data_IF_561103815741
#
_entry.id   IF_561103815741
#
_cell.length_a   1.000
_cell.length_b   1.000
_cell.length_c   1.000
_cell.angle_alpha   90.00
_cell.angle_beta   90.00
_cell.angle_gamma   90.00
#
_symmetry.space_group_name_H-M   'P 1'
#
loop_
_entity.id
_entity.type
_entity.pdbx_description
1 polymer ?
#
# COMPACT_ATOMS: atom_id res chain seq x y z
N UNK A 1 -17.05 13.42 64.35
CA UNK A 1 -16.94 13.57 63.20
C UNK A 1 -17.63 14.29 62.71
N UNK A 2 -17.59 15.45 62.27
CA UNK A 2 -18.82 16.72 61.74
C UNK A 2 -18.74 16.12 60.61
N UNK A 3 -19.98 16.33 60.04
CA UNK A 3 -20.59 16.04 58.73
C UNK A 3 -19.81 16.57 57.35
N UNK A 4 -19.15 17.64 57.52
CA UNK A 4 -18.39 17.89 56.57
C UNK A 4 -17.06 18.02 56.99
N UNK A 5 -16.45 17.29 58.22
CA UNK A 5 -15.24 16.43 57.95
C UNK A 5 -15.15 15.28 57.10
N UNK A 6 -16.52 14.33 57.31
CA UNK A 6 -16.38 13.36 56.98
C UNK A 6 -16.59 13.42 55.08
N UNK A 7 -17.45 14.42 54.94
CA UNK A 7 -17.43 14.83 53.54
C UNK A 7 -16.62 15.47 52.60
N UNK A 8 -15.37 15.51 53.21
CA UNK A 8 -13.97 16.40 53.00
C UNK A 8 -13.35 14.86 53.32
N UNK A 9 -13.44 14.39 53.90
CA UNK A 9 -12.47 12.95 53.71
C UNK A 9 -12.92 11.80 52.52
N UNK A 10 -14.42 11.97 52.13
CA UNK A 10 -15.24 11.23 51.39
C UNK A 10 -14.97 11.80 49.71
N UNK A 11 -14.79 12.93 49.55
CA UNK A 11 -14.27 13.61 48.66
C UNK A 11 -12.72 13.60 48.68
N UNK A 12 -11.82 13.20 49.06
CA UNK A 12 -10.51 13.63 49.31
C UNK A 12 -10.04 11.80 48.86
N UNK A 13 -10.73 11.07 49.29
CA UNK A 13 -10.54 9.81 49.12
C UNK A 13 -10.91 9.81 47.73
N UNK A 14 -11.95 9.58 47.29
CA UNK A 14 -12.63 9.40 45.44
C UNK A 14 -12.12 9.93 45.03
N UNK A 15 -11.63 11.53 45.15
CA UNK A 15 -10.82 12.36 44.26
C UNK A 15 -9.45 11.31 43.86
N UNK A 16 -8.88 10.98 44.99
CA UNK A 16 -7.76 10.11 44.80
C UNK A 16 -7.82 8.95 44.04
N UNK A 17 -8.87 8.24 44.34
CA UNK A 17 -9.02 7.09 43.75
C UNK A 17 -9.20 7.40 42.08
N UNK A 18 -10.16 8.25 41.72
CA UNK A 18 -10.51 8.61 40.63
C UNK A 18 -9.14 9.11 39.98
N UNK A 19 -8.20 9.74 40.34
CA UNK A 19 -7.10 10.54 39.43
C UNK A 19 -6.10 9.45 39.53
N UNK A 20 -5.96 7.60 40.40
CA UNK A 20 -4.94 7.00 40.46
C UNK A 20 -5.41 6.10 39.22
N UNK A 21 -6.86 6.12 39.02
CA UNK A 21 -7.48 5.47 37.96
C UNK A 21 -7.08 5.54 36.70
N UNK A 22 -7.49 7.09 36.64
CA UNK A 22 -7.15 7.98 35.20
C UNK A 22 -5.78 7.93 35.06
N UNK A 23 -4.81 7.88 35.94
CA UNK A 23 -3.38 8.25 36.01
C UNK A 23 -2.78 6.46 34.86
N UNK A 24 -3.40 5.57 35.46
CA UNK A 24 -3.20 4.18 35.64
C UNK A 24 -3.70 3.56 34.19
N UNK A 25 -4.93 4.45 33.83
CA UNK A 25 -5.68 3.91 32.39
C UNK A 25 -4.30 5.01 31.06
N UNK A 26 -3.98 5.40 31.59
CA UNK A 26 -2.98 7.06 30.81
C UNK A 26 -2.39 6.19 30.58
N UNK A 27 -1.30 5.51 31.72
CA UNK A 27 -0.23 5.10 31.34
C UNK A 27 -0.50 3.58 30.13
N UNK A 28 -0.75 2.92 30.87
CA UNK A 28 -1.48 1.78 29.66
C UNK A 28 -1.71 2.09 28.51
N UNK A 29 -2.17 2.71 28.17
CA UNK A 29 -2.16 3.48 26.36
C UNK A 29 -1.30 3.98 26.33
N UNK A 30 -0.80 4.58 26.74
CA UNK A 30 0.77 5.19 26.18
C UNK A 30 1.61 4.83 25.97
N UNK A 31 1.87 3.84 27.06
CA UNK A 31 2.68 2.23 26.71
C UNK A 31 2.14 1.28 25.45
N UNK A 32 1.22 1.39 25.38
CA UNK A 32 0.55 0.36 24.12
C UNK A 32 0.57 1.27 23.00
N UNK A 33 0.45 2.63 23.21
CA UNK A 33 0.85 3.38 21.81
C UNK A 33 2.06 3.43 21.27
N UNK A 34 2.97 3.60 22.60
CA UNK A 34 4.65 4.04 22.38
C UNK A 34 5.23 1.91 21.73
N UNK A 35 4.81 1.18 22.08
CA UNK A 35 5.16 -0.48 22.29
C UNK A 35 4.27 -0.46 20.36
N UNK A 36 3.67 -0.32 19.82
CA UNK A 36 2.59 -0.25 18.17
C UNK A 36 3.43 1.25 17.36
N UNK A 37 3.81 2.01 18.42
CA UNK A 37 4.93 2.83 17.21
C UNK A 37 6.14 2.14 17.13
N UNK A 38 7.31 1.78 18.27
CA UNK A 38 8.17 1.22 17.99
C UNK A 38 8.59 -0.13 17.25
N UNK A 39 7.02 -0.55 16.79
CA UNK A 39 6.62 -2.57 15.82
C UNK A 39 6.86 -1.22 15.07
N UNK A 40 5.97 -0.50 14.34
CA UNK A 40 5.86 0.71 13.40
C UNK A 40 7.20 1.13 12.43
N UNK A 41 8.17 1.38 13.27
CA UNK A 41 9.35 2.15 13.03
C UNK A 41 10.11 0.86 12.67
N UNK A 42 10.08 0.12 13.38
CA UNK A 42 10.87 -1.34 13.09
C UNK A 42 10.82 -1.84 11.52
N UNK A 43 9.37 -2.19 11.44
CA UNK A 43 8.85 -2.98 10.64
C UNK A 43 9.29 -1.85 8.85
N UNK A 44 9.14 -0.35 9.12
CA UNK A 44 9.21 0.17 7.92
C UNK A 44 10.60 0.90 8.17
N UNK A 45 11.23 0.45 6.39
CA UNK A 45 12.53 0.92 6.48
C UNK A 45 12.81 2.50 6.33
N UNK A 46 13.79 2.99 7.33
CA UNK A 46 13.87 4.24 7.42
C UNK A 46 14.21 5.38 6.11
N UNK A 47 15.05 4.71 5.23
CA UNK A 47 15.57 5.25 4.03
C UNK A 47 14.44 5.14 2.32
N UNK A 48 13.00 4.45 3.37
CA UNK A 48 12.12 4.31 2.32
C UNK A 48 11.65 5.41 1.36
N UNK A 49 12.09 6.83 2.00
CA UNK A 49 11.90 7.56 0.69
C UNK A 49 12.78 7.94 -0.17
N UNK A 50 14.22 7.45 -0.26
CA UNK A 50 15.36 7.70 -0.94
C UNK A 50 15.31 6.74 -1.39
N UNK A 51 15.24 5.17 -1.41
CA UNK A 51 14.64 4.32 -2.35
C UNK A 51 13.98 4.48 -3.25
N UNK A 52 12.30 5.13 -3.05
CA UNK A 52 11.26 5.39 -3.88
C UNK A 52 11.68 6.36 -4.53
N UNK A 53 12.41 7.39 -4.43
CA UNK A 53 13.09 8.79 -5.23
C UNK A 53 13.69 8.17 -6.34
N UNK A 54 14.99 7.65 -5.98
CA UNK A 54 15.91 6.69 -6.67
C UNK A 54 14.69 6.09 -7.97
N UNK A 55 13.88 4.95 -7.48
CA UNK A 55 13.53 4.20 -8.53
C UNK A 55 12.51 5.33 -9.71
N UNK A 56 11.71 6.13 -8.78
CA UNK A 56 10.94 7.36 -9.43
C UNK A 56 11.54 7.77 -10.12
N UNK A 57 12.76 8.48 -10.24
CA UNK A 57 13.43 8.99 -11.23
C UNK A 57 13.82 8.88 -12.14
N UNK A 58 14.21 7.26 -12.39
CA UNK A 58 14.57 7.16 -13.31
C UNK A 58 13.75 6.50 -14.42
N UNK A 59 12.06 6.58 -13.98
CA UNK A 59 11.02 5.78 -14.83
C UNK A 59 10.40 7.12 -15.01
N UNK A 60 10.18 7.37 -16.49
CA UNK A 60 9.49 8.48 -17.11
C UNK A 60 8.13 8.21 -17.01
N UNK A 61 7.22 7.70 -15.88
CA UNK A 61 5.85 7.90 -15.21
C UNK A 61 5.68 8.39 -14.67
N UNK A 62 4.54 9.51 -15.15
CA UNK A 62 3.93 10.36 -13.99
C UNK A 62 2.82 10.51 -14.05
N UNK A 63 1.83 9.48 -12.92
CA UNK A 63 0.79 9.70 -12.83
C UNK A 63 -0.57 10.49 -13.04
N UNK A 64 -1.40 10.18 -14.11
CA UNK A 64 -2.40 11.51 -15.05
C UNK A 64 -2.21 11.79 -15.68
N UNK A 65 -1.03 12.25 -15.86
CA UNK A 65 -0.10 12.23 -17.09
C UNK A 65 0.59 12.20 -18.57
N UNK A 66 1.02 10.54 -18.08
CA UNK A 66 1.70 10.10 -18.92
C UNK A 66 0.61 9.15 -19.77
N UNK A 67 -0.01 9.49 -20.97
CA UNK A 67 -0.91 8.29 -21.43
C UNK A 67 0.24 7.23 -22.63
N UNK A 68 0.02 6.16 -23.02
CA UNK A 68 0.77 5.76 -23.69
C UNK A 68 -0.41 4.83 -24.85
N UNK A 69 0.24 4.83 -25.79
CA UNK A 69 -0.56 3.38 -27.02
C UNK A 69 0.56 2.35 -26.60
N UNK A 70 -0.35 1.20 -26.88
CA UNK A 70 0.43 -0.01 -27.41
C UNK A 70 2.13 -0.08 -27.62
N UNK A 71 2.77 1.05 -28.91
CA UNK A 71 4.02 0.66 -28.85
C UNK A 71 5.08 1.00 -27.88
N UNK A 72 4.43 2.67 -27.20
CA UNK A 72 4.75 3.05 -25.82
C UNK A 72 5.02 1.99 -24.76
N UNK A 73 4.38 1.33 -24.60
CA UNK A 73 4.40 0.30 -23.54
C UNK A 73 5.42 -0.28 -23.84
N UNK A 74 5.71 -1.11 -24.93
CA UNK A 74 6.37 -1.44 -25.55
C UNK A 74 7.77 -1.14 -25.42
N UNK A 75 8.13 0.00 -25.55
CA UNK A 75 9.10 1.17 -26.04
C UNK A 75 9.71 1.08 -23.69
N UNK A 76 8.77 1.09 -23.19
CA UNK A 76 8.90 1.48 -22.22
C UNK A 76 9.35 -0.05 -21.43
N UNK A 77 8.68 -0.61 -21.36
CA UNK A 77 9.33 -2.13 -21.44
C UNK A 77 10.80 -2.45 -21.95
N UNK A 78 10.89 -2.74 -23.10
CA UNK A 78 12.88 -3.04 -23.61
C UNK A 78 12.99 -1.63 -23.23
N UNK A 79 13.17 -0.58 -23.34
CA UNK A 79 14.27 0.52 -23.01
C UNK A 79 14.30 1.20 -21.40
N UNK A 80 13.50 1.00 -21.12
CA UNK A 80 13.42 1.69 -19.58
C UNK A 80 12.98 0.62 -18.96
N UNK A 81 12.27 -0.33 -18.59
CA UNK A 81 12.64 -1.21 -17.10
C UNK A 81 13.40 -2.19 -17.16
N UNK A 82 13.89 -2.67 -18.78
CA UNK A 82 14.55 -3.36 -19.01
C UNK A 82 16.25 -3.47 -18.22
N UNK A 83 16.11 -2.08 -18.79
CA UNK A 83 17.62 -1.11 -18.12
C UNK A 83 17.77 -1.23 -16.85
N UNK A 84 16.44 -0.55 -16.33
CA UNK A 84 16.44 -0.21 -14.76
C UNK A 84 16.88 -1.65 -13.60
N UNK A 85 16.30 -2.72 -14.16
CA UNK A 85 16.04 -3.96 -13.50
C UNK A 85 17.58 -4.62 -13.77
N UNK A 86 18.38 -4.63 -14.42
CA UNK A 86 19.44 -5.43 -14.92
C UNK A 86 20.68 -4.64 -15.21
N UNK A 87 21.38 -4.13 -14.13
CA UNK A 87 22.66 -3.67 -14.10
C UNK A 87 23.58 -3.61 -15.39
N UNK A 88 23.69 -2.78 -16.17
CA UNK A 88 24.37 -2.31 -17.09
C UNK A 88 25.81 -1.93 -16.76
N UNK A 89 26.83 -2.34 -17.98
CA UNK A 89 28.21 -1.98 -17.93
C UNK A 89 28.49 -0.27 -17.24
N UNK A 90 29.70 -0.93 -16.35
CA UNK A 90 30.68 0.05 -15.19
C UNK A 90 30.15 1.54 -16.52
N UNK A 91 30.60 2.70 -16.20
CA UNK A 91 30.56 3.37 -17.00
C UNK A 91 32.05 3.64 -17.95
N UNK A 92 32.81 2.77 -17.23
CA UNK A 92 34.37 2.42 -17.73
C UNK A 92 33.91 1.72 -19.14
N UNK A 93 33.16 0.98 -19.57
CA UNK A 93 32.49 0.11 -20.64
C UNK A 93 32.97 -1.39 -20.34
N UNK A 94 33.25 -1.41 -19.09
CA UNK A 94 34.14 -2.93 -19.00
C UNK A 94 32.71 -3.68 -18.31
N UNK A 95 32.30 -4.84 -18.98
CA UNK A 95 31.59 -5.76 -18.14
C UNK A 95 31.75 -6.53 -16.49
N UNK A 96 30.89 -5.35 -15.85
CA UNK A 96 30.90 -6.34 -14.30
C UNK A 96 31.20 -7.45 -14.40
N UNK A 97 32.02 -8.51 -13.12
CA UNK A 97 31.67 -9.42 -13.14
C UNK A 97 29.86 -10.22 -12.72
N UNK A 98 30.19 -11.65 -13.21
CA UNK A 98 28.89 -12.22 -13.14
C UNK A 98 27.95 -11.75 -12.00
N UNK A 99 28.44 -11.58 -10.66
CA UNK A 99 27.66 -11.38 -9.49
C UNK A 99 26.99 -9.90 -9.51
N UNK A 100 27.51 -9.38 -10.57
CA UNK A 100 27.06 -8.04 -10.00
C UNK A 100 25.91 -7.45 -11.04
N UNK A 101 25.69 -8.34 -11.98
CA UNK A 101 24.32 -8.62 -12.75
C UNK A 101 23.39 -9.24 -12.27
N UNK A 102 23.48 -9.48 -11.02
CA UNK A 102 22.11 -9.84 -10.38
C UNK A 102 21.67 -8.28 -9.17
N UNK A 103 22.38 -7.61 -9.13
CA UNK A 103 21.27 -6.01 -9.18
C UNK A 103 20.95 -5.30 -9.87
N UNK A 104 20.27 -4.10 -9.31
CA UNK A 104 19.59 -3.21 -10.30
C UNK A 104 20.62 -2.74 -10.51
N UNK A 105 20.18 -1.33 -11.62
CA UNK A 105 20.99 -0.50 -11.95
C UNK A 105 21.69 0.61 -11.03
N UNK A 106 20.95 0.66 -9.51
CA UNK A 106 21.35 1.70 -8.49
C UNK A 106 22.49 0.48 -7.68
N UNK A 107 22.90 -0.50 -8.17
CA UNK A 107 24.41 -1.27 -7.67
C UNK A 107 24.18 -1.69 -6.12
N UNK A 108 22.92 -1.59 -5.50
CA UNK A 108 23.15 -1.92 -4.16
C UNK A 108 21.87 -2.86 -4.13
N UNK A 109 20.39 -2.80 -4.83
CA UNK A 109 19.07 -3.73 -4.72
C UNK A 109 19.45 -4.64 -5.78
N UNK A 110 19.73 -6.06 -4.85
CA UNK A 110 19.71 -7.21 -5.23
C UNK A 110 18.46 -7.92 -5.95
N UNK A 111 18.54 -8.03 -7.03
CA UNK A 111 17.08 -8.49 -7.57
C UNK A 111 16.88 -10.24 -7.02
N UNK A 112 15.23 -10.13 -7.39
CA UNK A 112 14.76 -11.29 -6.43
C UNK A 112 13.90 -12.01 -7.31
N UNK A 113 14.49 -12.90 -7.88
CA UNK A 113 14.05 -13.98 -9.10
C UNK A 113 13.72 -13.19 -10.37
N UNK A 114 13.30 -13.59 -11.19
CA UNK A 114 12.63 -13.07 -12.83
C UNK A 114 11.35 -12.07 -12.37
N UNK A 115 11.82 -11.25 -13.23
CA UNK A 115 10.65 -10.44 -13.75
C UNK A 115 9.53 -10.88 -14.35
N UNK A 116 8.27 -10.55 -13.40
CA UNK A 116 6.87 -11.11 -14.11
C UNK A 116 6.40 -9.90 -15.08
N UNK A 117 5.25 -10.21 -16.28
CA UNK A 117 4.33 -9.85 -16.41
C UNK A 117 3.08 -10.06 -16.70
N UNK A 118 2.09 -9.68 -16.31
CA UNK A 118 0.76 -9.95 -16.26
C UNK A 118 0.18 -9.77 -16.34
N UNK A 119 -0.78 -10.32 -17.58
CA UNK A 119 -2.04 -9.67 -18.16
C UNK A 119 -3.55 -10.15 -17.95
N UNK A 120 -4.44 -8.83 -17.54
CA UNK A 120 -5.68 -9.56 -17.33
C UNK A 120 -6.72 -9.36 -18.46
N UNK A 121 -7.30 -10.65 -18.98
CA UNK A 121 -8.23 -10.55 -19.76
C UNK A 121 -9.63 -11.17 -19.44
N UNK A 122 -10.80 -10.63 -20.19
CA UNK A 122 -12.30 -10.97 -19.41
C UNK A 122 -12.34 -12.54 -19.92
N UNK A 123 -11.98 -13.11 -20.83
CA UNK A 123 -11.86 -15.10 -21.22
C UNK A 123 -10.48 -15.88 -20.91
N UNK A 124 -11.30 -16.78 -19.92
CA UNK A 124 -9.84 -17.60 -19.68
C UNK A 124 -10.00 -18.97 -20.72
N UNK A 125 -8.86 -19.43 -20.88
CA UNK A 125 -8.66 -20.81 -21.96
C UNK A 125 -7.41 -21.06 -21.84
N UNK A 126 -7.20 -21.68 -22.91
CA UNK A 126 -5.87 -22.06 -23.36
C UNK A 126 -5.36 -21.77 -25.12
N UNK A 127 -5.04 -20.87 -25.39
CA UNK A 127 -4.56 -20.33 -26.49
C UNK A 127 -3.30 -20.48 -26.91
N UNK A 128 -2.77 -20.36 -28.22
CA UNK A 128 -1.10 -20.36 -29.03
C UNK A 128 -0.82 -18.54 -29.29
N UNK A 129 0.52 -18.57 -29.41
CA UNK A 129 0.21 -17.31 -30.07
C UNK A 129 -0.48 -16.48 -30.53
N UNK A 130 -0.51 -15.45 -30.63
CA UNK A 130 -1.33 -14.13 -31.36
C UNK A 130 -3.24 -14.95 -30.78
N UNK A 131 -2.86 -15.37 -30.19
CA UNK A 131 -4.59 -15.60 -29.35
C UNK A 131 -5.18 -16.48 -29.92
N UNK A 132 -5.23 -17.32 -30.74
CA UNK A 132 -5.66 -18.37 -31.57
C UNK A 132 -6.36 -19.82 -30.46
N UNK A 133 -7.61 -19.76 -30.14
CA UNK A 133 -8.15 -20.44 -29.14
C UNK A 133 -7.31 -22.14 -29.58
N UNK A 134 -7.28 -22.82 -28.39
CA UNK A 134 -7.09 -24.41 -28.28
C UNK A 134 -8.32 -24.84 -28.04
N UNK A 135 -8.72 -26.90 -28.65
CA UNK A 135 -9.38 -27.53 -27.68
C UNK A 135 -9.03 -28.03 -26.17
N UNK A 136 -9.48 -28.28 -25.37
CA UNK A 136 -9.42 -28.52 -24.24
C UNK A 136 -7.99 -29.50 -24.34
N UNK A 137 -7.00 -29.63 -23.59
CA UNK A 137 -5.81 -30.88 -24.07
C UNK A 137 -5.86 -31.69 -22.49
N UNK A 138 -5.82 -32.31 -22.72
CA UNK A 138 -5.35 -33.45 -21.91
C UNK A 138 -4.46 -33.01 -20.41
N UNK A 139 -4.44 -33.53 -19.28
CA UNK A 139 -3.91 -33.29 -18.35
C UNK A 139 -2.08 -33.08 -18.64
N UNK A 140 -1.89 -34.41 -19.23
CA UNK A 140 -0.29 -34.35 -19.12
C UNK A 140 0.54 -33.76 -20.08
N UNK A 141 -0.41 -33.21 -21.30
CA UNK A 141 0.25 -32.34 -21.92
C UNK A 141 -0.11 -30.44 -21.28
N UNK A 142 -0.73 -30.13 -20.50
CA UNK A 142 -1.27 -29.08 -19.76
C UNK A 142 0.31 -29.16 -18.86
N UNK A 143 0.98 -30.33 -18.18
CA UNK A 143 1.84 -29.97 -16.96
C UNK A 143 3.28 -29.50 -17.76
N UNK A 144 3.18 -30.12 -19.06
CA UNK A 144 4.08 -29.68 -20.46
C UNK A 144 4.06 -28.29 -20.59
N UNK A 145 3.41 -27.88 -21.04
CA UNK A 145 2.87 -26.67 -21.35
C UNK A 145 2.80 -25.37 -20.48
N UNK A 146 2.43 -25.97 -19.16
CA UNK A 146 3.26 -24.87 -17.70
C UNK A 146 4.44 -24.68 -17.77
N UNK A 147 4.98 -26.24 -17.97
CA UNK A 147 6.51 -25.55 -17.50
C UNK A 147 7.49 -25.15 -18.84
N UNK A 148 6.71 -25.22 -19.83
CA UNK A 148 7.28 -24.40 -21.23
C UNK A 148 7.27 -22.87 -21.11
N UNK A 149 8.12 -21.84 -21.00
CA UNK A 149 8.12 -20.52 -20.56
C UNK A 149 7.57 -19.99 -21.74
N UNK A 150 7.59 -20.31 -23.10
CA UNK A 150 6.75 -19.42 -24.10
C UNK A 150 5.44 -19.26 -24.46
N UNK A 151 5.04 -21.23 -24.00
CA UNK A 151 3.49 -21.46 -24.11
C UNK A 151 2.88 -20.87 -22.80
N UNK A 152 3.55 -21.37 -21.48
CA UNK A 152 2.84 -20.61 -20.19
C UNK A 152 2.41 -19.09 -20.08
N UNK A 153 2.45 -18.02 -20.90
CA UNK A 153 1.69 -17.28 -21.23
C UNK A 153 0.47 -17.18 -21.92
N UNK A 154 0.33 -18.28 -22.16
CA UNK A 154 -1.21 -18.12 -22.96
C UNK A 154 -2.12 -18.97 -22.54
N UNK A 155 -1.51 -19.23 -21.49
CA UNK A 155 -2.73 -19.92 -20.58
C UNK A 155 -3.31 -19.59 -19.11
N UNK A 156 -4.38 -19.99 -18.78
CA UNK A 156 -5.25 -19.21 -17.86
C UNK A 156 -6.54 -20.10 -17.49
N UNK A 157 -6.63 -20.80 -16.64
CA UNK A 157 -8.07 -21.44 -16.35
C UNK A 157 -8.72 -20.78 -15.16
N UNK A 158 -8.36 -20.20 -14.14
CA UNK A 158 -8.70 -19.70 -13.44
C UNK A 158 -8.89 -18.26 -12.77
N UNK A 159 -10.21 -18.06 -12.78
CA UNK A 159 -10.74 -16.18 -12.81
C UNK A 159 -10.03 -15.90 -11.55
N UNK A 160 -9.47 -15.04 -11.60
CA UNK A 160 -8.94 -14.23 -10.37
C UNK A 160 -9.14 -12.91 -9.98
N UNK A 161 -9.36 -12.44 -9.11
CA UNK A 161 -9.78 -11.22 -8.58
C UNK A 161 -8.31 -10.01 -8.51
N UNK A 162 -8.64 -9.24 -9.39
CA UNK A 162 -7.42 -8.15 -9.18
C UNK A 162 -6.85 -7.76 -7.73
N UNK A 163 -5.67 -7.80 -7.14
CA UNK A 163 -5.37 -7.63 -5.73
C UNK A 163 -5.93 -6.77 -5.17
N UNK A 164 -6.21 -6.33 -4.03
CA UNK A 164 -6.66 -5.10 -3.06
C UNK A 164 -5.88 -4.04 -3.40
N UNK A 165 -4.53 -4.09 -3.32
CA UNK A 165 -3.49 -3.04 -3.17
C UNK A 165 -3.23 -2.47 -4.52
N UNK A 166 -3.65 -3.04 -5.63
CA UNK A 166 -3.74 -2.59 -6.66
C UNK A 166 -4.89 -1.05 -7.41
N UNK A 167 -4.24 -0.06 -6.95
CA UNK A 167 -5.03 1.12 -7.82
C UNK A 167 -5.20 0.78 -9.01
N UNK A 168 -6.09 1.43 -9.49
CA UNK A 168 -6.68 1.77 -10.92
C UNK A 168 -7.07 3.20 -10.93
N UNK A 169 -6.47 4.03 -12.00
CA UNK A 169 -6.59 5.28 -11.60
C UNK A 169 -8.27 5.66 -12.28
N UNK A 170 -9.27 4.93 -13.30
CA UNK A 170 -10.36 5.10 -13.47
C UNK A 170 -10.84 3.99 -12.38
N UNK A 171 -12.37 4.88 -12.37
CA UNK A 171 -13.32 4.03 -10.81
C UNK A 171 -13.88 3.23 -11.62
N UNK A 172 -13.34 2.09 -12.43
CA UNK A 172 -13.84 0.79 -12.83
C UNK A 172 -13.12 0.00 -12.67
N UNK A 173 -13.22 -0.57 -11.36
CA UNK A 173 -12.49 -1.74 -10.29
C UNK A 173 -13.33 -2.91 -11.63
N UNK A 174 -12.63 -3.53 -12.23
CA UNK A 174 -13.23 -4.64 -12.93
C UNK A 174 -14.60 -5.56 -12.32
N UNK A 175 -15.55 -5.39 -12.47
CA UNK A 175 -16.60 -5.97 -11.33
C UNK A 175 -16.19 -7.05 -11.43
N UNK A 176 -15.99 -7.74 -12.89
CA UNK A 176 -15.80 -9.25 -13.02
C UNK A 176 -14.44 -9.82 -12.73
N UNK A 177 -14.43 -11.38 -12.36
CA UNK A 177 -13.24 -11.80 -11.74
C UNK A 177 -12.87 -11.95 -13.27
N UNK A 178 -11.35 -11.50 -13.78
CA UNK A 178 -10.42 -11.68 -14.90
C UNK A 178 -9.68 -13.04 -15.07
N UNK A 179 -9.13 -13.50 -16.53
CA UNK A 179 -8.45 -14.58 -16.14
C UNK A 179 -6.81 -13.58 -16.20
N UNK A 180 -5.77 -14.19 -15.45
CA UNK A 180 -4.36 -13.93 -15.33
C UNK A 180 -3.61 -14.53 -16.04
N UNK A 181 -2.87 -13.84 -17.25
CA UNK A 181 -1.81 -14.56 -18.12
C UNK A 181 -0.53 -14.37 -17.57
N UNK A 182 0.24 -14.86 -17.36
CA UNK A 182 1.56 -14.62 -16.94
C UNK A 182 2.87 -15.03 -17.89
N UNK A 183 3.44 -14.45 -17.78
CA UNK A 183 5.01 -14.56 -18.64
C UNK A 183 6.09 -13.86 -17.61
N UNK A 184 7.04 -14.79 -17.80
CA UNK A 184 8.12 -14.92 -16.42
C UNK A 184 9.48 -14.60 -18.02
N UNK A 185 9.96 -13.35 -17.51
CA UNK A 185 10.90 -12.29 -18.19
C UNK A 185 12.45 -13.02 -18.03
N UNK A 186 12.83 -13.45 -17.31
CA UNK A 186 13.72 -14.14 -17.26
C UNK A 186 14.73 -13.35 -16.11
N UNK A 187 16.37 -13.91 -16.03
CA UNK A 187 17.14 -13.47 -15.05
C UNK A 187 18.27 -13.15 -15.72
N UNK A 188 18.66 -12.87 -17.08
CA UNK A 188 19.41 -12.02 -17.67
C UNK A 188 18.64 -11.27 -18.41
N UNK A 189 19.40 -10.10 -18.68
CA UNK A 189 18.90 -9.15 -19.75
C UNK A 189 18.59 -9.88 -21.07
N UNK A 190 19.46 -10.55 -21.62
CA UNK A 190 19.09 -11.05 -22.74
C UNK A 190 18.52 -12.03 -22.96
N UNK A 191 17.65 -12.41 -21.58
CA UNK A 191 16.62 -13.50 -21.34
C UNK A 191 15.62 -12.54 -21.29
N UNK A 192 15.32 -11.35 -20.67
CA UNK A 192 14.31 -10.36 -20.72
C UNK A 192 13.81 -9.96 -22.09
N UNK A 193 15.14 -9.34 -22.96
CA UNK A 193 14.84 -9.35 -23.76
C UNK A 193 14.23 -9.91 -25.26
N UNK A 194 14.94 -11.24 -25.09
CA UNK A 194 13.78 -11.98 -25.27
C UNK A 194 12.65 -12.65 -25.99
N UNK A 195 12.34 -12.18 -24.29
CA UNK A 195 10.84 -12.58 -23.84
C UNK A 195 10.26 -11.67 -24.63
N UNK A 196 10.46 -10.45 -24.56
CA UNK A 196 9.61 -9.58 -24.56
C UNK A 196 9.57 -8.79 -26.10
N UNK A 197 10.57 -9.24 -26.94
CA UNK A 197 10.05 -9.36 -28.21
C UNK A 197 9.46 -10.42 -28.94
N UNK A 198 9.58 -11.57 -28.47
CA UNK A 198 8.75 -12.38 -28.48
C UNK A 198 7.24 -12.27 -28.02
N UNK A 199 7.06 -11.64 -27.19
CA UNK A 199 5.54 -11.24 -26.80
C UNK A 199 5.17 -10.25 -27.53
N UNK A 200 5.57 -9.10 -28.18
CA UNK A 200 5.51 -8.44 -28.98
C UNK A 200 5.00 -8.79 -30.44
N UNK A 201 6.24 -9.53 -30.42
CA UNK A 201 6.08 -9.99 -32.34
C UNK A 201 4.79 -11.45 -32.21
N UNK A 202 4.31 -11.60 -31.12
CA UNK A 202 3.35 -12.59 -31.17
C UNK A 202 1.71 -11.65 -30.71
N UNK A 203 1.78 -10.38 -31.00
CA UNK A 203 0.93 -9.80 -30.43
C UNK A 203 -0.15 -10.06 -29.24
N UNK A 204 1.40 -10.55 -28.07
CA UNK A 204 0.53 -11.02 -26.96
C UNK A 204 -0.92 -9.87 -26.35
N UNK A 205 -0.22 -8.68 -26.31
CA UNK A 205 -0.87 -7.32 -26.10
C UNK A 205 -2.19 -6.74 -26.88
N UNK A 206 -3.41 -7.05 -26.92
CA UNK A 206 -4.12 -6.54 -28.19
C UNK A 206 -5.43 -5.68 -27.49
N UNK A 207 -6.41 -5.62 -28.11
CA UNK A 207 -7.65 -4.44 -27.56
C UNK A 207 -8.47 -5.18 -26.45
N UNK A 208 -8.14 -6.32 -26.48
CA UNK A 208 -9.06 -7.34 -25.13
C UNK A 208 -8.37 -7.39 -24.11
N UNK A 209 -6.93 -6.56 -24.29
CA UNK A 209 -6.45 -6.40 -22.81
C UNK A 209 -6.86 -5.51 -21.91
N UNK A 210 -6.85 -5.75 -20.67
CA UNK A 210 -7.56 -4.83 -19.77
C UNK A 210 -7.11 -4.65 -18.95
N UNK A 211 -5.86 -5.05 -18.31
CA UNK A 211 -4.59 -4.41 -17.49
C UNK A 211 -3.39 -5.51 -18.05
N UNK A 212 -2.27 -4.42 -17.68
CA UNK A 212 -1.20 -5.28 -17.63
C UNK A 212 0.02 -4.88 -16.72
N UNK A 213 0.40 -6.11 -15.74
CA UNK A 213 1.19 -5.61 -14.36
C UNK A 213 2.53 -6.21 -14.82
N UNK A 214 3.31 -5.09 -14.72
CA UNK A 214 4.65 -5.85 -14.60
C UNK A 214 5.25 -5.00 -12.93
N UNK A 215 5.90 -6.97 -12.81
CA UNK A 215 6.01 -7.03 -11.14
C UNK A 215 7.85 -7.10 -10.81
N UNK A 216 8.57 -6.89 -10.20
CA UNK A 216 9.84 -7.65 -9.43
C UNK A 216 9.80 -7.06 -8.42
N UNK A 217 10.87 -8.04 -7.90
CA UNK A 217 11.12 -7.92 -6.11
C UNK A 217 12.59 -7.50 -6.29
N UNK A 218 13.27 -6.94 -5.49
CA UNK A 218 14.77 -6.34 -4.72
C UNK A 218 14.36 -6.66 -3.11
N UNK A 219 15.73 -6.80 -3.23
CA UNK A 219 16.18 -6.90 -1.58
C UNK A 219 17.79 -6.17 -1.62
N UNK A 220 17.23 -4.89 -0.50
CA UNK A 220 18.39 -4.36 -0.09
C UNK A 220 19.51 -4.40 0.63
N UNK A 221 20.43 -5.24 0.52
CA UNK A 221 21.42 -5.91 2.01
C UNK A 221 21.61 -4.71 2.74
N UNK A 222 21.83 -3.32 2.65
CA UNK A 222 22.33 -2.61 3.19
C UNK A 222 21.19 -2.06 4.68
N UNK A 223 20.29 -1.93 3.72
CA UNK A 223 19.38 -1.37 5.25
C UNK A 223 18.28 -2.45 5.21
N UNK A 224 18.63 -3.32 4.79
CA UNK A 224 17.82 -5.30 4.72
C UNK A 224 16.42 -4.94 4.88
N UNK A 225 16.20 -4.51 3.57
CA UNK A 225 14.42 -4.36 3.20
C UNK A 225 14.36 -4.70 1.83
N UNK A 226 13.13 -5.19 1.66
CA UNK A 226 12.50 -6.15 0.26
C UNK A 226 12.09 -4.61 -0.30
N UNK A 227 11.85 -4.82 -1.25
CA UNK A 227 10.84 -3.66 -2.08
C UNK A 227 10.07 -4.33 -3.54
N UNK A 228 8.91 -4.07 -4.18
CA UNK A 228 8.59 -4.20 -5.09
C UNK A 228 8.46 -3.91 -5.73
N UNK A 229 8.95 -3.42 -7.00
CA UNK A 229 8.59 -2.50 -8.04
C UNK A 229 7.07 -3.31 -8.90
N UNK A 230 6.32 -2.01 -9.32
CA UNK A 230 5.08 -2.60 -9.49
C UNK A 230 4.40 -1.68 -10.65
N UNK A 231 4.72 -2.04 -12.63
CA UNK A 231 3.78 -1.02 -13.17
C UNK A 231 2.69 -1.38 -13.56
N UNK A 232 1.31 -0.63 -13.23
CA UNK A 232 0.01 -1.08 -13.79
C UNK A 232 -0.10 -0.36 -15.08
N UNK A 233 -0.73 -1.31 -16.36
CA UNK A 233 -1.04 -0.39 -17.24
C UNK A 233 -2.28 -0.61 -17.15
N UNK A 234 -3.55 0.44 -17.59
CA UNK A 234 -4.72 0.15 -17.17
C UNK A 234 -5.44 0.31 -18.46
N UNK A 235 -5.74 -0.22 -19.64
CA UNK A 235 -6.51 0.30 -21.26
C UNK A 235 -7.58 0.70 -20.91
N UNK A 236 -7.98 1.66 -21.25
CA UNK A 236 -9.07 2.27 -21.21
C UNK A 236 -9.91 2.06 -22.86
N UNK A 237 -11.03 2.36 -22.72
CA UNK A 237 -12.13 2.48 -23.69
C UNK A 237 -12.03 3.56 -24.70
N UNK A 238 -11.25 3.35 -25.67
CA UNK A 238 -10.99 4.87 -26.57
C UNK A 238 -8.96 4.45 -26.84
N UNK A 239 -8.59 3.03 -26.38
CA UNK A 239 -7.35 2.97 -27.00
C UNK A 239 -5.93 3.44 -26.14
N UNK A 240 -6.32 4.58 -25.32
CA UNK A 240 -4.90 5.23 -24.22
C UNK A 240 -4.82 4.18 -23.33
N UNK A 241 -3.45 4.01 -22.79
CA UNK A 241 -3.74 3.46 -21.94
C UNK A 241 -2.51 4.16 -20.80
N UNK A 242 -3.00 4.02 -19.70
CA UNK A 242 -2.35 4.45 -18.26
C UNK A 242 -1.86 3.63 -17.30
N UNK A 243 -0.35 4.26 -17.13
CA UNK A 243 0.14 3.57 -16.64
C UNK A 243 0.60 4.26 -14.99
N UNK A 244 0.68 3.55 -14.15
CA UNK A 244 0.64 3.99 -12.62
C UNK A 244 1.83 3.04 -12.49
N UNK A 245 2.82 3.47 -11.22
CA UNK A 245 4.02 2.81 -10.76
C UNK A 245 3.67 3.52 -8.91
N UNK A 246 3.85 2.03 -8.72
CA UNK A 246 3.66 1.46 -7.00
C UNK A 246 4.97 0.92 -6.65
N UNK A 247 5.52 1.40 -5.65
CA UNK A 247 6.93 0.37 -4.58
C UNK A 247 6.01 0.64 -3.29
N UNK A 248 6.52 -0.58 -3.37
CA UNK A 248 6.05 -1.24 -2.20
C UNK A 248 7.37 -1.70 -1.50
N UNK A 249 7.80 -1.65 0.15
CA UNK A 249 9.02 -1.66 0.76
C UNK A 249 8.42 -2.40 1.90
N UNK A 250 8.82 -3.27 2.45
CA UNK A 250 9.27 -4.22 3.69
C UNK A 250 10.87 -4.13 4.22
N UNK A 251 10.85 -4.00 5.46
CA UNK A 251 11.78 -4.25 6.23
C UNK A 251 12.38 -5.90 6.66
N UNK A 252 13.16 -6.77 6.55
CA UNK A 252 13.34 -7.68 7.08
C UNK A 252 13.67 -7.39 8.64
N UNK A 253 12.77 -8.08 9.43
CA UNK A 253 12.88 -8.30 10.94
C UNK A 253 13.04 -9.25 11.89
N UNK A 254 13.69 -9.67 12.21
CA UNK A 254 14.46 -11.05 12.68
C UNK A 254 13.48 -10.91 14.29
N UNK A 255 12.91 -11.99 14.32
CA UNK A 255 13.03 -12.46 16.50
C UNK A 255 14.10 -12.11 17.04
N UNK A 256 15.52 -12.86 16.65
CA UNK A 256 16.16 -12.30 17.32
C UNK A 256 16.52 -11.11 17.77
N UNK A 257 16.36 -10.00 17.04
CA UNK A 257 16.44 -8.33 17.31
C UNK A 257 15.77 -8.28 18.88
N UNK A 258 16.08 -8.29 20.09
CA UNK A 258 15.81 -7.60 20.84
C UNK A 258 14.93 -6.86 21.37
N UNK A 259 15.19 -5.44 20.23
CA UNK A 259 14.24 -4.32 20.57
C UNK A 259 12.73 -4.83 19.83
N UNK A 260 12.45 -5.47 19.17
CA UNK A 260 11.62 -6.04 18.22
C UNK A 260 10.88 -6.96 18.96
N UNK A 261 11.73 -7.87 19.67
CA UNK A 261 10.92 -8.93 20.37
C UNK A 261 10.66 -8.22 22.05
N UNK A 262 10.95 -7.14 22.08
CA UNK A 262 10.51 -6.59 23.68
C UNK A 262 9.30 -5.52 23.43
N UNK A 263 9.16 -5.02 22.18
CA UNK A 263 7.89 -4.48 21.96
C UNK A 263 7.15 -5.27 21.05
N UNK A 264 7.33 -5.89 20.49
CA UNK A 264 6.27 -7.51 20.16
C UNK A 264 5.38 -7.90 21.53
N UNK A 265 6.57 -8.48 22.72
CA UNK A 265 6.25 -8.83 23.73
C UNK A 265 5.13 -8.06 24.73
N UNK A 266 5.20 -6.64 24.76
CA UNK A 266 4.97 -5.55 25.80
C UNK A 266 3.48 -5.27 24.88
N UNK A 267 3.22 -5.23 23.39
CA UNK A 267 2.26 -5.11 22.77
C UNK A 267 1.26 -6.16 23.15
N UNK A 268 1.51 -7.50 23.10
CA UNK A 268 1.04 -8.50 22.99
C UNK A 268 0.13 -8.77 24.64
N UNK A 269 1.26 -8.37 25.54
CA UNK A 269 0.77 -8.18 26.96
C UNK A 269 -0.35 -7.28 27.21
N UNK A 270 -0.22 -5.94 26.98
CA UNK A 270 -1.12 -4.90 26.61
C UNK A 270 -2.22 -5.36 25.71
N UNK A 271 -2.47 -6.25 24.83
CA UNK A 271 -3.70 -6.40 24.25
C UNK A 271 -4.03 -7.40 25.28
N UNK A 272 -3.84 -8.08 25.81
CA UNK A 272 -4.45 -9.04 26.10
C UNK A 272 -5.25 -8.56 27.46
N UNK A 273 -4.76 -7.57 28.40
CA UNK A 273 -5.31 -6.46 29.21
C UNK A 273 -6.47 -5.69 28.75
N UNK A 274 -6.56 -5.45 27.30
CA UNK A 274 -7.50 -4.83 26.54
C UNK A 274 -8.40 -5.55 26.42
N UNK A 275 -8.49 -6.77 25.91
CA UNK A 275 -9.52 -7.93 25.67
C UNK A 275 -10.12 -8.36 26.72
N UNK A 276 -8.94 -8.54 28.08
CA UNK A 276 -10.00 -8.65 29.55
C UNK A 276 -10.81 -7.49 30.03
N UNK A 277 -10.31 -6.21 29.45
CA UNK A 277 -11.10 -4.86 29.95
C UNK A 277 -12.64 -4.98 29.58
N UNK A 278 -12.51 -5.51 28.14
CA UNK A 278 -13.50 -5.18 27.16
C UNK A 278 -14.70 -6.28 27.30
N UNK A 279 -14.22 -7.67 27.80
CA UNK A 279 -14.69 -8.97 28.43
C UNK A 279 -15.27 -8.76 29.74
N UNK A 280 -14.80 -7.70 31.11
CA UNK A 280 -15.34 -7.41 31.84
C UNK A 280 -16.39 -6.46 31.90
N UNK A 281 -16.41 -5.20 30.60
CA UNK A 281 -17.65 -4.51 30.48
C UNK A 281 -18.83 -4.73 30.07
N UNK A 282 -18.55 -5.91 28.86
CA UNK A 282 -19.63 -6.59 28.16
C UNK A 282 -20.18 -7.20 29.76
N UNK A 283 -19.73 -7.93 30.30
CA UNK A 283 -20.29 -8.53 31.31
C UNK A 283 -21.06 -7.96 32.52
N UNK A 284 -20.58 -7.06 32.72
CA UNK A 284 -21.03 -5.74 33.46
C UNK A 284 -22.46 -4.93 32.78
N UNK A 285 -22.62 -4.97 31.65
CA UNK A 285 -23.42 -4.73 30.91
C UNK A 285 -23.81 -3.20 30.13
N UNK A 286 -21.91 -2.90 30.99
CA UNK A 286 -22.28 -1.00 30.33
C UNK A 286 -21.87 -0.91 28.92
N UNK A 287 -23.00 -0.97 28.10
CA UNK A 287 -22.86 -0.50 27.07
C UNK A 287 -22.70 0.79 26.65
N UNK A 288 -21.87 1.90 26.53
CA UNK A 288 -21.62 2.97 26.34
C UNK A 288 -20.99 3.18 24.56
N UNK A 289 -21.18 4.12 24.49
CA UNK A 289 -20.35 5.12 23.37
C UNK A 289 -18.79 4.91 23.30
N UNK A 290 -18.99 4.99 24.36
CA UNK A 290 -17.34 4.78 24.54
C UNK A 290 -16.62 3.07 24.86
N UNK A 291 -17.35 2.34 25.06
CA UNK A 291 -17.34 1.18 25.04
C UNK A 291 -17.03 0.27 23.40
N UNK A 292 -18.37 1.07 22.40
CA UNK A 292 -17.52 0.87 21.22
C UNK A 292 -16.69 0.90 20.54
N UNK A 293 -16.13 2.42 21.38
CA UNK A 293 -14.71 2.66 20.31
C UNK A 293 -14.06 1.85 20.98
N UNK A 294 -13.73 1.44 22.10
CA UNK A 294 -13.17 0.98 22.81
C UNK A 294 -12.84 -0.65 21.87
N UNK A 295 -13.60 -0.99 21.75
CA UNK A 295 -14.25 -2.22 21.32
C UNK A 295 -13.61 -2.14 19.96
N UNK A 296 -13.94 -1.31 18.90
CA UNK A 296 -13.61 -0.98 17.38
C UNK A 296 -11.89 -0.96 17.58
N UNK A 297 -11.58 -0.63 18.54
CA UNK A 297 -9.31 -0.59 18.69
C UNK A 297 -9.03 -1.41 19.02
N UNK A 298 -9.79 -2.22 19.92
CA UNK A 298 -9.12 -3.87 20.58
C UNK A 298 -9.25 -5.09 19.10
N UNK A 299 -9.98 -4.26 18.22
CA UNK A 299 -10.65 -5.19 17.06
C UNK A 299 -9.30 -4.71 15.85
N UNK A 300 -9.31 -3.48 16.11
CA UNK A 300 -8.10 -3.09 14.98
C UNK A 300 -6.71 -3.62 15.99
N UNK A 301 -6.14 -3.58 17.11
CA UNK A 301 -5.16 -4.25 17.37
C UNK A 301 -4.94 -5.79 17.40
N UNK A 302 -6.05 -6.26 17.82
CA UNK A 302 -6.27 -7.74 17.04
C UNK A 302 -5.66 -7.99 15.85
N UNK A 303 -6.37 -7.07 14.49
CA UNK A 303 -5.75 -6.94 13.49
C UNK A 303 -4.71 -6.97 13.14
N UNK A 304 -4.01 -6.36 13.72
CA UNK A 304 -2.93 -5.66 13.75
C UNK A 304 -1.37 -6.69 14.08
N UNK A 305 -1.93 -7.56 15.19
CA UNK A 305 -1.51 -8.49 15.56
C UNK A 305 -1.11 -9.88 14.54
N UNK A 306 -2.59 -9.83 14.05
CA UNK A 306 -2.97 -10.91 12.93
C UNK A 306 -1.82 -10.96 11.94
N UNK A 307 -2.16 -9.43 11.31
CA UNK A 307 -0.55 -9.07 10.77
C UNK A 307 0.61 -9.48 10.58
N UNK A 308 0.98 -8.97 11.47
CA UNK A 308 2.22 -8.90 12.05
C UNK A 308 2.61 -10.94 11.92
N UNK A 309 1.98 -11.37 12.30
CA UNK A 309 1.99 -13.33 12.68
C UNK A 309 2.03 -13.21 10.91
N UNK A 310 1.09 -13.48 10.48
CA UNK A 310 0.63 -13.83 8.94
C UNK A 310 1.99 -13.01 7.68
N UNK A 311 2.24 -12.45 8.08
CA UNK A 311 3.99 -11.64 7.30
C UNK A 311 4.77 -12.61 7.82
N UNK A 312 4.76 -12.68 8.78
CA UNK A 312 6.23 -13.55 9.14
C UNK A 312 6.01 -14.62 8.86
N UNK A 313 5.22 -15.50 8.81
CA UNK A 313 4.76 -16.76 7.67
C UNK A 313 5.11 -16.64 6.67
N UNK A 314 4.34 -15.79 5.77
CA UNK A 314 4.33 -15.90 4.43
C UNK A 314 5.72 -15.36 4.10
N UNK A 315 6.41 -14.22 4.77
CA UNK A 315 7.96 -13.93 4.21
C UNK A 315 9.13 -15.04 4.41
N UNK A 316 8.78 -16.13 5.47
CA UNK A 316 9.60 -17.16 5.60
C UNK A 316 9.32 -17.86 4.49
N UNK A 317 8.03 -18.57 4.24
CA UNK A 317 7.76 -19.09 3.06
C UNK A 317 8.34 -18.87 1.60
N UNK A 318 7.97 -17.51 1.96
CA UNK A 318 8.68 -16.78 0.35
C UNK A 318 10.39 -16.50 0.29
N UNK A 319 11.06 -16.50 1.04
CA UNK A 319 12.33 -16.79 1.11
C UNK A 319 12.53 -18.27 1.06
N UNK A 320 12.22 -18.84 2.01
CA UNK A 320 12.58 -20.68 1.43
C UNK A 320 12.46 -20.91 0.14
N UNK A 321 11.49 -20.66 -0.60
CA UNK A 321 10.83 -21.02 -2.10
C UNK A 321 11.72 -20.52 -2.66
N UNK A 322 12.35 -19.34 -2.81
CA UNK A 322 13.59 -18.16 -3.00
C UNK A 322 15.07 -19.47 -3.34
N UNK A 323 15.00 -19.90 -1.60
CA UNK A 323 15.84 -21.03 -1.75
C UNK A 323 16.41 -22.03 -2.33
N UNK A 324 15.31 -22.40 -2.22
CA UNK A 324 15.06 -23.98 -2.99
C UNK A 324 15.05 -23.38 -4.65
N UNK A 325 14.41 -22.57 -5.05
CA UNK A 325 14.42 -22.66 -6.50
C UNK A 325 14.93 -20.77 -6.98
N UNK A 326 16.62 -20.11 -6.89
CA UNK A 326 16.63 -19.07 -7.29
C UNK A 326 16.13 -18.56 -8.42
N UNK A 327 15.84 -19.48 -9.48
CA UNK A 327 15.42 -18.79 -11.15
C UNK A 327 14.13 -18.96 -11.22
N UNK A 328 13.46 -19.48 -9.51
CA UNK A 328 11.40 -19.25 -9.97
C UNK A 328 11.02 -18.20 -9.52
N UNK A 329 9.87 -17.48 -9.76
CA UNK A 329 9.49 -16.43 -9.39
C UNK A 329 8.93 -16.67 -7.73
N UNK A 330 9.69 -15.54 -6.91
CA UNK A 330 9.35 -15.84 -5.83
C UNK A 330 7.79 -15.16 -4.80
N UNK A 331 7.47 -15.49 -4.09
CA UNK A 331 5.95 -15.67 -3.81
C UNK A 331 5.90 -14.40 -3.04
N UNK A 332 6.48 -13.13 -2.86
CA UNK A 332 6.17 -11.98 -2.40
C UNK A 332 5.33 -11.22 -2.35
N UNK A 333 4.33 -11.48 -3.43
CA UNK A 333 3.12 -10.35 -3.65
C UNK A 333 2.02 -10.70 -2.48
N UNK A 334 2.38 -11.97 -1.76
CA UNK A 334 1.03 -11.99 -0.62
C UNK A 334 1.94 -11.02 0.49
N UNK A 335 2.89 -11.21 1.02
CA UNK A 335 3.68 -10.10 1.86
C UNK A 335 3.74 -8.84 1.44
N UNK A 336 3.60 -8.78 0.35
CA UNK A 336 3.63 -6.96 0.03
C UNK A 336 1.93 -6.43 0.08
N UNK A 337 1.10 -7.02 -0.06
CA UNK A 337 -0.33 -7.39 0.42
C UNK A 337 -0.50 -7.01 1.70
N UNK A 338 0.06 -7.86 2.76
CA UNK A 338 -0.48 -7.90 3.89
C UNK A 338 0.36 -6.73 4.29
N UNK A 339 1.17 -5.91 3.55
CA UNK A 339 2.10 -5.00 4.19
C UNK A 339 0.84 -3.64 3.82
N UNK A 340 0.64 -3.85 3.00
CA UNK A 340 -0.56 -2.52 1.95
C UNK A 340 -1.14 -2.23 3.34
N UNK A 341 -2.03 -3.46 3.63
CA UNK A 341 -3.21 -3.07 4.69
C UNK A 341 -2.71 -3.00 6.53
N UNK A 342 -1.36 -3.38 6.64
CA UNK A 342 -0.85 -2.88 7.84
C UNK A 342 -0.52 -1.79 8.06
N UNK A 343 0.15 -1.20 7.09
CA UNK A 343 0.66 0.30 7.47
C UNK A 343 -0.77 1.42 7.49
N UNK A 344 -2.01 1.27 7.13
CA UNK A 344 -2.56 2.41 7.11
C UNK A 344 -3.47 1.95 8.41
N UNK A 345 -3.33 0.37 8.94
CA UNK A 345 -4.02 0.20 9.83
C UNK A 345 -3.24 0.36 11.27
N UNK A 346 -1.99 0.47 11.22
CA UNK A 346 -1.52 0.63 12.87
C UNK A 346 -1.38 2.68 12.26
N UNK A 347 -1.31 2.80 11.14
CA UNK A 347 -1.65 4.70 11.43
C UNK A 347 -3.08 4.83 11.99
N UNK A 348 -3.84 4.39 11.60
CA UNK A 348 -5.13 4.61 12.42
C UNK A 348 -5.55 4.12 13.49
N UNK A 349 -4.74 3.13 14.14
CA UNK A 349 -4.88 2.44 15.52
C UNK A 349 -4.11 3.74 15.93
N UNK A 350 -2.81 4.27 16.00
CA UNK A 350 -2.03 5.07 16.65
C UNK A 350 -2.90 6.36 16.70
N UNK A 351 -3.29 7.02 15.33
CA UNK A 351 -4.37 8.20 15.95
C UNK A 351 -5.80 8.05 16.30
N UNK A 352 -6.26 6.82 16.65
CA UNK A 352 -7.33 6.64 17.90
C UNK A 352 -6.59 6.65 18.96
N UNK A 353 -5.43 5.94 19.20
CA UNK A 353 -4.86 5.76 20.34
C UNK A 353 -4.49 7.23 21.17
N UNK A 354 -4.40 8.03 20.32
CA UNK A 354 -4.49 9.23 20.70
C UNK A 354 -5.17 10.53 21.08
N UNK A 355 -6.86 10.01 20.78
CA UNK A 355 -7.80 10.49 20.64
C UNK A 355 -8.36 10.06 21.90
N UNK A 356 -8.16 8.71 22.36
CA UNK A 356 -8.90 7.69 23.76
C UNK A 356 -7.27 8.86 24.63
N UNK A 357 -6.67 8.98 24.56
CA UNK A 357 -5.56 9.54 25.48
C UNK A 357 -5.87 10.91 25.55
N UNK A 358 -6.21 12.28 24.79
CA UNK A 358 -6.84 13.11 24.98
C UNK A 358 -7.99 13.07 25.78
N UNK A 359 -8.84 12.01 25.27
CA UNK A 359 -10.18 12.29 26.36
C UNK A 359 -9.59 11.60 27.46
N UNK A 360 -9.31 10.93 28.09
CA UNK A 360 -8.89 10.51 29.58
C UNK A 360 -8.66 11.79 30.09
N UNK A 361 -7.43 12.00 29.12
CA UNK A 361 -6.80 13.42 30.13
C UNK A 361 -7.51 14.53 30.15
N UNK A 362 -8.48 14.40 29.09
CA UNK A 362 -9.71 15.82 29.91
C UNK A 362 -10.74 15.15 30.53
N UNK A 363 -10.18 14.60 31.39
CA UNK A 363 -11.48 14.58 32.89
C UNK A 363 -10.39 14.77 33.54
N UNK A 364 -8.96 15.05 33.58
CA UNK A 364 -8.26 15.41 35.05
C UNK A 364 -8.11 16.73 34.65
N UNK A 365 -9.42 17.76 35.47
CA UNK A 365 -10.34 19.05 36.15
C UNK A 365 -9.33 19.99 35.41
N UNK A 366 -8.67 20.16 34.36
CA UNK A 366 -7.64 21.19 34.03
C UNK A 366 -8.32 22.29 33.00
N UNK A 367 -8.87 22.19 32.52
CA UNK A 367 -9.58 22.91 31.18
C UNK A 367 -11.28 23.45 31.14
N UNK A 368 -11.32 25.02 30.82
CA UNK A 368 -12.47 25.20 30.64
C UNK A 368 -13.12 24.89 29.43
N UNK A 369 -12.14 24.02 28.64
CA UNK A 369 -12.57 24.39 27.16
C UNK A 369 -13.58 23.35 26.34
N UNK A 370 -14.37 22.30 27.71
CA UNK A 370 -15.06 21.28 27.48
C UNK A 370 -16.44 22.26 27.14
N UNK A 371 -16.40 23.19 27.59
CA UNK A 371 -17.72 24.05 27.71
C UNK A 371 -17.68 25.43 26.03
N UNK A 372 -16.37 25.53 26.36
CA UNK A 372 -16.49 26.34 24.46
C UNK A 372 -16.56 25.38 23.36
N UNK A 373 -15.90 24.04 23.25
CA UNK A 373 -15.72 23.13 22.32
C UNK A 373 -17.25 22.79 22.46
N UNK A 374 -18.37 22.85 23.40
CA UNK A 374 -19.41 21.71 23.32
C UNK A 374 -20.32 23.18 22.50
N UNK A 375 -20.05 24.50 23.06
CA UNK A 375 -20.54 25.54 22.24
C UNK A 375 -20.20 25.81 20.75
N UNK A 376 -18.76 25.65 20.24
CA UNK A 376 -18.27 25.69 18.87
C UNK A 376 -19.03 24.53 18.29
N UNK A 377 -19.21 23.31 19.06
CA UNK A 377 -20.09 22.09 18.05
C UNK A 377 -21.24 22.25 17.76
N UNK A 378 -21.90 23.31 19.06
CA UNK A 378 -23.71 23.72 18.61
C UNK A 378 -23.84 24.91 17.25
N UNK A 379 -22.78 25.68 17.19
CA UNK A 379 -22.62 26.39 16.45
C UNK A 379 -21.90 26.07 14.92
N UNK A 380 -20.67 25.35 15.06
CA UNK A 380 -20.06 24.63 13.73
C UNK A 380 -20.48 23.57 13.26
N UNK A 381 -21.24 22.72 13.95
CA UNK A 381 -22.03 21.47 12.78
C UNK A 381 -23.10 21.88 12.13
N UNK A 382 -23.99 23.11 12.37
CA UNK A 382 -24.95 22.99 11.79
C UNK A 382 -24.60 24.09 10.41
N UNK A 383 -23.29 24.68 10.52
CA UNK A 383 -22.61 25.72 9.71
C UNK A 383 -21.99 24.59 8.66
N UNK A 384 -20.98 23.39 9.32
CA UNK A 384 -21.02 21.98 7.88
C UNK A 384 -21.82 21.36 7.44
N UNK A 385 -23.12 21.04 8.26
CA UNK A 385 -24.02 20.78 7.58
C UNK A 385 -24.31 21.51 6.36
N UNK A 386 -24.81 22.83 6.63
CA UNK A 386 -25.07 23.65 5.04
C UNK A 386 -24.05 23.73 4.17
N UNK A 387 -22.82 23.95 4.46
CA UNK A 387 -21.62 23.86 3.68
C UNK A 387 -21.07 22.64 2.44
N UNK A 388 -21.61 21.55 3.28
CA UNK A 388 -21.46 20.16 2.99
C UNK A 388 -21.95 19.95 1.16
N UNK A 389 -23.32 20.12 1.02
CA UNK A 389 -24.21 20.03 0.26
C UNK A 389 -23.75 21.49 -1.04
N UNK A 390 -23.48 22.51 -0.73
CA UNK A 390 -23.25 23.42 -1.93
C UNK A 390 -21.78 22.74 -1.96
N UNK A 391 -21.01 22.38 -1.18
CA UNK A 391 -19.30 21.89 -1.63
C UNK A 391 -19.87 20.68 -2.68
N UNK A 392 -20.68 19.90 -2.44
CA UNK A 392 -20.97 18.93 -3.37
C UNK A 392 -21.68 18.84 -4.74
N UNK A 393 -22.39 20.33 -4.50
CA UNK A 393 -23.03 20.68 -5.85
C UNK A 393 -21.65 21.85 -6.73
N UNK A 394 -21.13 21.94 -5.96
CA UNK A 394 -20.07 22.45 -7.00
C UNK A 394 -18.84 21.62 -7.52
N UNK A 395 -18.58 20.67 -6.37
CA UNK A 395 -17.91 19.56 -7.16
C UNK A 395 -18.75 19.05 -8.08
N UNK A 396 -19.89 18.30 -8.13
CA UNK A 396 -20.46 18.31 -9.38
C UNK A 396 -20.70 18.64 -10.27
N UNK A 397 -20.51 20.17 -10.54
CA UNK A 397 -20.27 20.84 -11.55
C UNK A 397 -18.88 21.02 -12.27
N UNK A 398 -17.88 21.09 -11.24
CA UNK A 398 -16.26 21.01 -12.03
C UNK A 398 -16.42 19.32 -12.67
N UNK A 399 -16.72 18.68 -11.98
CA UNK A 399 -16.54 17.33 -12.41
C UNK A 399 -17.43 17.04 -13.65
N UNK A 400 -18.56 17.75 -13.88
CA UNK A 400 -19.29 17.52 -14.95
C UNK A 400 -18.29 18.41 -16.31
N UNK A 401 -17.75 19.11 -16.05
CA UNK A 401 -17.09 20.52 -16.93
C UNK A 401 -15.73 19.51 -17.36
N UNK A 402 -14.94 19.41 -16.48
CA UNK A 402 -13.47 18.84 -16.25
C UNK A 402 -12.94 17.47 -16.72
N UNK A 403 -14.14 16.44 -16.25
CA UNK A 403 -14.33 14.82 -16.30
C UNK A 403 -12.86 14.60 -17.39
N UNK A 404 -13.36 15.00 -18.61
CA UNK A 404 -12.60 14.69 -19.73
C UNK A 404 -11.08 15.39 -19.99
N UNK A 405 -11.07 16.53 -19.42
CA UNK A 405 -9.61 17.70 -19.67
C UNK A 405 -8.35 17.27 -18.37
N UNK A 406 -8.99 17.21 -17.44
CA UNK A 406 -7.68 16.72 -16.04
C UNK A 406 -8.21 15.49 -15.32
N UNK A 407 -7.07 14.67 -15.09
CA UNK A 407 -7.04 13.68 -14.26
C UNK A 407 -7.85 13.70 -12.92
N UNK A 408 -7.33 15.19 -12.29
CA UNK A 408 -7.87 15.76 -10.85
C UNK A 408 -9.10 15.18 -10.51
N UNK A 409 -9.97 15.28 -11.85
CA UNK A 409 -11.68 15.66 -11.94
C UNK A 409 -12.26 14.62 -11.91
N UNK A 410 -11.69 13.12 -13.10
CA UNK A 410 -11.98 12.50 -13.59
C UNK A 410 -13.02 10.97 -12.74
N UNK A 411 -13.14 11.60 -11.17
CA UNK A 411 -14.13 11.27 -10.35
C UNK A 411 -14.71 11.96 -9.41
N UNK A 412 -15.72 12.06 -8.70
CA UNK A 412 -16.76 13.26 -8.47
C UNK A 412 -15.89 13.00 -6.65
N UNK A 413 -15.63 12.00 -6.36
CA UNK A 413 -15.02 12.04 -4.96
C UNK A 413 -13.59 12.56 -5.06
N UNK A 414 -12.49 12.53 -5.98
CA UNK A 414 -11.52 13.30 -6.32
C UNK A 414 -11.90 14.80 -6.72
N UNK A 415 -12.64 15.04 -7.00
CA UNK A 415 -13.14 16.59 -7.55
C UNK A 415 -13.36 17.56 -5.99
N UNK A 416 -14.04 16.78 -5.43
CA UNK A 416 -14.66 16.51 -4.09
C UNK A 416 -13.46 17.67 -3.08
N UNK A 417 -12.74 16.06 -2.72
CA UNK A 417 -11.60 16.37 -1.83
C UNK A 417 -10.27 17.72 -2.82
N UNK A 418 -10.09 17.70 -4.00
CA UNK A 418 -9.25 18.34 -4.86
C UNK A 418 -9.73 19.80 -4.51
N UNK A 419 -11.16 19.88 -4.12
CA UNK A 419 -11.78 21.66 -4.26
C UNK A 419 -11.08 21.67 -2.56
N UNK A 420 -11.35 20.47 -1.48
CA UNK A 420 -11.54 20.94 -0.12
C UNK A 420 -10.07 21.28 -0.19
N UNK A 421 -9.13 20.38 -0.34
CA UNK A 421 -7.79 20.53 -0.13
C UNK A 421 -7.05 21.42 -1.08
N UNK A 422 -7.05 22.52 -1.88
CA UNK A 422 -6.56 22.97 -3.02
C UNK A 422 -7.46 24.53 -2.90
N UNK A 423 -8.32 24.51 -2.13
CA UNK A 423 -9.40 25.57 -2.02
C UNK A 423 -9.55 26.16 -3.13
N UNK A 424 -10.64 27.13 -3.49
CA UNK A 424 -11.35 27.42 -4.38
C UNK A 424 -10.16 27.91 -5.59
N UNK A 425 -9.52 26.63 -6.12
CA UNK A 425 -9.12 27.32 -7.64
C UNK A 425 -7.33 27.95 -7.82
N UNK A 426 -6.42 26.57 -7.24
CA UNK A 426 -5.10 27.70 -7.56
C UNK A 426 -5.20 27.48 -9.22
N UNK A 427 -5.44 28.18 -10.21
CA UNK A 427 -5.43 28.36 -11.35
C UNK A 427 -3.82 27.68 -11.98
N UNK A 428 -4.11 26.54 -12.55
CA UNK A 428 -2.91 25.56 -12.97
C UNK A 428 -1.81 26.29 -13.72
N UNK A 429 -0.61 26.82 -13.29
CA UNK A 429 0.51 26.32 -13.97
C UNK A 429 0.50 27.31 -15.27
N UNK A 430 0.93 28.51 -15.47
CA UNK A 430 2.10 29.17 -16.11
C UNK A 430 3.27 29.43 -15.79
N UNK A 431 3.61 29.60 -14.58
CA UNK A 431 4.82 29.83 -14.19
C UNK A 431 6.07 29.05 -13.24
N UNK A 432 5.83 27.86 -13.92
CA UNK A 432 7.18 26.83 -13.16
C UNK A 432 8.12 26.25 -14.36
N UNK A 433 7.58 26.67 -15.55
CA UNK A 433 9.75 26.46 -16.76
C UNK A 433 10.13 27.90 -16.78
N UNK A 434 9.71 29.10 -16.09
CA UNK A 434 10.12 30.55 -16.07
C UNK A 434 11.08 30.88 -14.90
N UNK A 435 11.49 30.10 -13.70
CA UNK A 435 12.06 30.16 -12.48
C UNK A 435 13.53 29.18 -12.97
N UNK A 436 14.32 28.97 -13.98
CA UNK A 436 15.38 28.32 -13.99
C UNK A 436 16.22 29.25 -15.45
N UNK A 437 15.77 30.36 -16.25
CA UNK A 437 16.17 30.89 -16.79
C UNK A 437 16.82 32.20 -16.48
N UNK A 438 16.87 33.02 -15.09
CA UNK A 438 17.33 34.12 -14.34
C UNK A 438 18.19 33.68 -13.77
N UNK A 439 19.22 32.60 -13.23
CA UNK A 439 20.09 32.49 -12.03
C UNK A 439 21.77 32.29 -13.09
N UNK A 440 21.63 32.43 -14.36
CA UNK A 440 22.72 32.81 -15.14
C UNK A 440 23.03 33.81 -15.32
N UNK A 441 23.24 35.10 -15.00
CA UNK A 441 24.13 36.26 -15.02
C UNK A 441 25.34 36.20 -13.51
#
# INVERSE_FOLDING_TARGET
>A
LNRDEVRNLIYSSKHKSDLYLTLRRSLTYLLLSSSLYGLSTMILPSEKYFLDKNFRDKISITPGVTQLDIVGVWELLENEITQLIHFGNLSSGEIGPLKDRAFAQDGVSFRLGPATLTQHRDHCGFFTQSWHPQPKVSERVLKKVIRSPLLSPYHSETRSRLSSDIFLQTPNRFSSATCAFTAILGTSKTSADFMTSYLRDAAWIDQHTKTLIFEQSFMNMNIKAFLQLRIVFEFVEGGSILPTLTLQQLKNVELSDLTFAASLATFTALLLYQIIEIINIVNMRQLSFLFVFKAALCVADISIFALIVLRGLYLSEAIEHFLLDPKGTPKFANVFLLQHHFTPLVAMSLFMHTLLLIHILSTLNAVQYKSILKQLKKTLAPFVLLLLPIQFGLSSVVFIIFRYSSFLFRSLWKTFIVIIWQGYLKPSGRNSQFVNELQFS
#
